data_IF_723664081060
#
_entry.id   IF_723664081060
#
_cell.length_a   1.000
_cell.length_b   1.000
_cell.length_c   1.000
_cell.angle_alpha   90.00
_cell.angle_beta   90.00
_cell.angle_gamma   90.00
#
_symmetry.space_group_name_H-M   'P 1'
#
loop_
_entity.id
_entity.type
_entity.pdbx_description
1 polymer ?
#
# COMPACT_ATOMS: atom_id res chain seq x y z
N UNK A 1 -1.93 8.55 -7.87
CA UNK A 1 -3.66 8.66 -8.38
C UNK A 1 -3.97 9.99 -7.42
N UNK A 2 -4.81 11.04 -7.05
CA UNK A 2 -5.41 11.66 -5.99
C UNK A 2 -7.00 11.62 -6.04
N UNK A 3 -7.92 11.28 -4.79
CA UNK A 3 -9.06 11.63 -4.19
C UNK A 3 -9.41 12.28 -3.56
N UNK A 4 -10.29 13.64 -4.15
CA UNK A 4 -10.86 14.27 -3.45
C UNK A 4 -12.07 14.22 -2.60
N UNK A 5 -12.80 14.21 -1.16
CA UNK A 5 -13.91 14.14 -0.84
C UNK A 5 -14.30 15.63 0.25
N UNK A 6 -15.14 15.41 0.27
CA UNK A 6 -16.19 16.96 0.98
C UNK A 6 -15.54 16.87 2.39
N UNK A 7 -14.93 17.96 3.04
CA UNK A 7 -14.55 17.92 4.31
C UNK A 7 -15.04 16.96 5.18
N UNK A 8 -16.34 17.33 5.57
CA UNK A 8 -17.58 16.91 6.37
C UNK A 8 -17.60 15.09 6.27
N UNK A 9 -17.17 14.89 5.15
CA UNK A 9 -17.06 12.99 4.64
C UNK A 9 -16.00 12.32 5.49
N UNK A 10 -14.37 13.25 5.36
CA UNK A 10 -13.27 12.97 5.34
C UNK A 10 -13.12 11.54 6.18
N UNK A 11 -13.62 11.80 7.68
CA UNK A 11 -13.16 10.64 8.94
C UNK A 11 -14.24 9.52 8.23
N UNK A 12 -14.80 9.47 8.05
CA UNK A 12 -16.40 8.35 7.42
C UNK A 12 -15.77 7.98 6.03
N UNK A 13 -14.57 8.46 5.06
CA UNK A 13 -14.39 7.83 4.18
C UNK A 13 -12.60 7.20 4.64
N UNK A 14 -11.98 8.00 5.26
CA UNK A 14 -10.91 7.32 5.90
C UNK A 14 -10.96 6.08 6.53
N UNK A 15 -11.95 5.75 7.31
CA UNK A 15 -12.43 4.67 7.65
C UNK A 15 -12.58 3.70 6.69
N UNK A 16 -13.28 3.56 6.18
CA UNK A 16 -13.78 3.07 4.57
C UNK A 16 -12.80 2.31 3.70
N UNK A 17 -11.87 3.32 3.73
CA UNK A 17 -10.89 2.86 2.89
C UNK A 17 -9.74 1.70 3.89
N UNK A 18 -9.88 1.91 4.84
CA UNK A 18 -9.03 1.13 6.14
C UNK A 18 -9.80 -0.08 5.99
N UNK A 19 -10.79 -0.59 6.17
CA UNK A 19 -11.83 -1.60 6.01
C UNK A 19 -11.29 -2.28 4.87
N UNK A 20 -11.27 -1.70 3.74
CA UNK A 20 -11.02 -2.27 1.95
C UNK A 20 -9.50 -2.56 1.91
N UNK A 21 -9.05 -2.11 2.44
CA UNK A 21 -7.08 -2.03 2.50
C UNK A 21 -7.00 -3.53 3.36
N UNK A 22 -7.49 -3.75 4.37
CA UNK A 22 -7.44 -4.69 5.56
C UNK A 22 -7.74 -6.00 4.89
N UNK A 23 -8.54 -5.95 3.69
CA UNK A 23 -9.11 -7.49 2.50
C UNK A 23 -7.94 -7.15 1.95
N UNK A 24 -6.84 -6.74 1.80
CA UNK A 24 -6.06 -7.25 0.64
C UNK A 24 -4.56 -7.81 1.16
N UNK A 25 -4.80 -9.26 0.40
CA UNK A 25 -4.15 -9.82 0.74
C UNK A 25 -2.94 -11.04 -0.52
N UNK A 26 -1.50 -10.18 -0.59
CA UNK A 26 -0.29 -10.49 -0.89
C UNK A 26 0.06 -11.76 -0.53
N UNK A 27 0.55 -12.54 -1.62
CA UNK A 27 1.05 -14.00 -1.32
C UNK A 27 1.22 -14.63 -3.01
N UNK A 28 1.46 -16.08 -2.32
CA UNK A 28 1.93 -17.06 -4.24
C UNK A 28 0.65 -16.66 -4.93
N UNK A 29 1.28 -16.13 -6.18
CA UNK A 29 0.50 -15.36 -7.25
C UNK A 29 -0.44 -17.06 -7.97
N UNK A 30 0.03 -18.16 -7.22
CA UNK A 30 -1.10 -19.37 -7.64
C UNK A 30 -1.80 -19.58 -6.99
N UNK A 31 -1.98 -19.15 -5.65
CA UNK A 31 -3.21 -19.66 -4.64
C UNK A 31 -4.18 -18.73 -4.75
N UNK A 32 -5.77 -19.28 -4.62
CA UNK A 32 -6.81 -18.65 -5.27
C UNK A 32 -7.27 -17.47 -3.93
N UNK A 33 -6.52 -17.36 -2.47
CA UNK A 33 -6.61 -16.39 -2.02
C UNK A 33 -5.98 -15.30 -1.90
N UNK A 34 -4.78 -14.75 -2.97
CA UNK A 34 -4.18 -13.94 -2.84
C UNK A 34 -4.90 -12.89 -3.91
N UNK A 35 -4.88 -11.64 -3.95
CA UNK A 35 -5.73 -10.62 -4.57
C UNK A 35 -4.51 -9.42 -5.15
N UNK A 36 -3.29 -9.30 -4.33
CA UNK A 36 -2.24 -8.59 -4.78
C UNK A 36 -0.89 -8.84 -4.99
N UNK A 37 -0.43 -8.73 -6.09
CA UNK A 37 0.80 -9.12 -6.62
C UNK A 37 2.30 -8.16 -6.44
N UNK A 38 2.91 -8.56 -6.57
CA UNK A 38 3.82 -7.70 -6.54
C UNK A 38 4.46 -6.76 -7.70
N UNK A 39 4.62 -5.31 -7.60
CA UNK A 39 5.31 -4.67 -8.50
C UNK A 39 6.32 -5.05 -9.51
N UNK A 40 6.26 -4.38 -10.60
CA UNK A 40 6.88 -5.05 -12.20
C UNK A 40 8.93 -5.00 -11.81
N UNK A 41 9.24 -4.41 -10.56
CA UNK A 41 10.86 -4.48 -10.63
C UNK A 41 11.22 -3.71 -9.03
N UNK A 42 12.52 -3.97 -8.97
CA UNK A 42 12.82 -3.61 -7.71
C UNK A 42 13.10 -2.02 -7.32
N UNK A 43 13.85 -1.61 -8.86
CA UNK A 43 13.69 0.15 -9.08
C UNK A 43 12.48 0.77 -9.11
N UNK A 44 10.85 -0.18 -9.11
CA UNK A 44 9.81 0.59 -9.23
C UNK A 44 9.20 0.62 -7.61
N UNK A 45 9.66 -0.44 -7.02
CA UNK A 45 9.25 -0.34 -5.49
C UNK A 45 9.99 0.65 -4.97
N UNK A 46 11.16 0.44 -5.22
CA UNK A 46 12.16 1.78 -4.59
C UNK A 46 12.02 3.24 -4.48
N UNK A 47 11.06 3.38 -6.08
CA UNK A 47 10.57 4.66 -5.80
C UNK A 47 9.05 4.81 -5.67
N UNK A 48 8.23 3.94 -5.25
CA UNK A 48 6.79 3.90 -4.75
C UNK A 48 7.34 4.42 -3.18
N UNK A 49 8.29 3.51 -2.92
CA UNK A 49 8.54 3.80 -1.06
C UNK A 49 9.43 5.03 -0.64
N UNK A 50 9.79 5.46 -1.53
CA UNK A 50 10.77 7.26 -1.64
C UNK A 50 9.92 8.34 -1.79
N UNK A 51 8.61 7.92 -2.34
CA UNK A 51 7.36 8.86 -2.88
C UNK A 51 6.64 8.75 -1.51
N UNK A 52 6.40 7.62 -0.74
CA UNK A 52 5.76 7.09 0.22
C UNK A 52 6.87 8.10 1.73
N UNK A 53 7.95 7.92 1.56
CA UNK A 53 8.72 8.57 2.79
C UNK A 53 8.55 10.31 2.20
N UNK A 54 9.22 10.90 1.31
CA UNK A 54 8.79 12.25 0.69
C UNK A 54 7.23 12.82 1.76
N UNK A 55 6.20 11.95 1.06
CA UNK A 55 4.86 12.53 1.56
C UNK A 55 5.23 12.88 3.36
N UNK A 56 5.82 11.61 4.12
CA UNK A 56 6.03 11.77 5.48
C UNK A 56 6.70 12.59 5.94
N UNK A 57 7.70 13.41 5.23
CA UNK A 57 8.51 14.06 5.42
C UNK A 57 7.64 15.42 5.19
N UNK A 58 7.03 15.88 3.83
CA UNK A 58 6.36 16.97 4.16
C UNK A 58 5.16 16.94 4.86
N UNK A 59 4.94 16.08 5.86
CA UNK A 59 3.88 16.06 6.90
C UNK A 59 2.34 15.39 6.43
N UNK A 60 2.64 14.37 5.58
CA UNK A 60 1.42 13.57 5.21
C UNK A 60 0.95 12.72 6.50
N UNK A 61 0.02 12.29 6.89
CA UNK A 61 -0.38 11.40 7.58
C UNK A 61 -0.66 10.04 6.67
N UNK A 62 0.57 9.08 6.97
CA UNK A 62 -0.11 8.03 6.73
C UNK A 62 -0.99 7.09 7.42
N UNK A 63 -2.21 6.16 6.98
CA UNK A 63 -3.24 5.62 7.66
C UNK A 63 -2.79 4.17 7.55
N UNK A 64 -2.16 3.56 6.58
CA UNK A 64 -1.70 2.46 6.46
C UNK A 64 -0.60 1.74 5.56
N UNK A 65 0.01 0.76 5.91
CA UNK A 65 1.09 -0.06 5.16
C UNK A 65 2.12 1.23 5.05
N UNK A 66 2.97 0.76 3.12
CA UNK A 66 4.13 2.20 3.52
C UNK A 66 5.30 1.96 3.33
N UNK A 67 5.65 0.34 3.96
CA UNK A 67 6.68 -0.49 3.73
C UNK A 67 7.03 -1.17 2.97
N UNK A 68 8.39 -2.16 2.45
CA UNK A 68 8.13 -3.36 1.98
C UNK A 68 7.57 -4.17 2.97
N UNK A 69 6.90 -5.31 2.37
CA UNK A 69 6.78 -7.03 3.22
C UNK A 69 7.92 -7.51 3.22
N UNK A 70 8.17 -8.17 3.73
CA UNK A 70 9.31 -9.15 4.09
C UNK A 70 9.13 -10.49 4.65
N UNK A 71 10.13 -11.06 4.53
CA UNK A 71 10.09 -12.91 4.93
C UNK A 71 8.70 -13.57 4.56
N UNK A 72 8.21 -14.74 4.10
CA UNK A 72 7.20 -15.82 3.91
C UNK A 72 7.43 -15.26 2.09
N UNK A 73 8.66 -15.58 1.50
CA UNK A 73 8.81 -15.71 0.72
C UNK A 73 8.90 -14.25 -0.61
N UNK A 74 8.36 -13.02 0.23
CA UNK A 74 7.97 -11.90 -0.23
C UNK A 74 10.22 -11.15 -0.49
N UNK A 75 10.70 -11.72 0.20
CA UNK A 75 12.02 -10.86 0.27
C UNK A 75 12.63 -10.84 -1.18
N UNK A 76 12.02 -11.72 -2.27
CA UNK A 76 12.22 -12.31 -3.45
C UNK A 76 11.48 -11.22 -4.83
N UNK A 77 10.82 -10.48 -4.27
CA UNK A 77 10.01 -9.73 -5.08
C UNK A 77 9.88 -8.19 -5.06
N UNK A 78 9.65 -7.44 -5.30
CA UNK A 78 9.17 -6.24 -5.87
C UNK A 78 7.73 -5.87 -5.18
N UNK A 79 7.90 -6.23 -3.24
CA UNK A 79 6.49 -5.98 -2.65
C UNK A 79 6.26 -4.33 -1.77
N UNK A 80 5.07 -3.88 -1.69
CA UNK A 80 5.28 -2.94 -0.76
C UNK A 80 3.44 -3.52 -0.19
#
# INVERSE_FOLDING_TARGET
TRVFVPAKRKAEFEHKILERVARIRPGDLFADDTNFGPLVSFPHRDNVLRYIESGKREGARLLCGGEALKGDGFDNGAWV
#
